data_IF_400638897874
#
_entry.id   IF_400638897874
#
_cell.length_a   1.000
_cell.length_b   1.000
_cell.length_c   1.000
_cell.angle_alpha   90.00
_cell.angle_beta   90.00
_cell.angle_gamma   90.00
#
_symmetry.space_group_name_H-M   'P 1'
#
loop_
_entity.id
_entity.type
_entity.pdbx_description
1 polymer ?
#
# COMPACT_ATOMS: atom_id res chain seq x y z
N UNK A 1 -4.85 -16.70 -30.12
CA UNK A 1 -4.21 -15.03 -29.00
C UNK A 1 -4.97 -15.32 -27.85
N UNK A 2 -6.11 -15.74 -27.44
CA UNK A 2 -7.35 -15.73 -26.45
C UNK A 2 -6.50 -16.77 -25.26
N UNK A 3 -6.38 -17.89 -26.05
CA UNK A 3 -5.62 -18.64 -24.83
C UNK A 3 -4.28 -18.82 -24.22
N UNK A 4 -3.57 -17.58 -24.85
CA UNK A 4 -2.00 -17.20 -24.10
C UNK A 4 -2.14 -16.11 -23.73
N UNK A 5 -3.24 -15.41 -23.87
CA UNK A 5 -3.11 -13.70 -23.82
C UNK A 5 -3.04 -13.13 -21.99
N UNK A 6 -3.34 -14.74 -21.32
CA UNK A 6 -2.99 -14.35 -19.97
C UNK A 6 -1.69 -14.13 -19.46
N UNK A 7 -0.66 -15.31 -20.21
CA UNK A 7 0.42 -15.65 -19.93
C UNK A 7 1.09 -14.64 -20.59
N UNK A 8 0.98 -13.96 -21.43
CA UNK A 8 1.30 -12.91 -22.31
C UNK A 8 1.06 -11.09 -21.78
N UNK A 9 -0.23 -11.31 -21.05
CA UNK A 9 -0.70 -9.86 -20.47
C UNK A 9 0.54 -9.72 -19.52
N UNK A 10 0.70 -11.35 -18.56
CA UNK A 10 1.70 -11.17 -17.33
C UNK A 10 2.66 -11.04 -17.14
N UNK A 11 3.60 -11.13 -18.41
CA UNK A 11 4.64 -11.14 -18.95
C UNK A 11 5.40 -9.79 -19.31
N UNK A 12 4.25 -8.70 -19.52
CA UNK A 12 4.62 -7.79 -20.04
C UNK A 12 4.10 -6.81 -19.38
N UNK A 13 3.07 -6.93 -18.14
CA UNK A 13 3.05 -6.40 -17.02
C UNK A 13 3.97 -6.47 -15.59
N UNK A 14 5.12 -7.84 -15.81
CA UNK A 14 6.23 -7.34 -14.91
C UNK A 14 7.25 -7.21 -15.66
N UNK A 15 7.63 -6.55 -16.80
CA UNK A 15 8.21 -5.77 -17.46
C UNK A 15 7.96 -4.34 -17.74
N UNK A 16 6.49 -4.06 -17.13
CA UNK A 16 6.35 -2.65 -16.73
C UNK A 16 6.87 -2.13 -15.59
N UNK A 17 6.83 -3.41 -15.04
CA UNK A 17 7.83 -3.20 -13.47
C UNK A 17 9.31 -2.59 -13.92
N UNK A 18 9.99 -2.84 -15.05
CA UNK A 18 11.32 -2.44 -14.71
C UNK A 18 11.56 -1.12 -15.13
N UNK A 19 12.88 -0.71 -14.84
CA UNK A 19 13.48 0.52 -14.33
C UNK A 19 13.63 1.79 -16.23
N UNK A 20 13.81 0.74 -17.10
CA UNK A 20 14.10 1.48 -18.47
C UNK A 20 12.74 2.04 -18.75
N UNK A 21 12.68 3.20 -19.43
CA UNK A 21 11.66 3.91 -19.95
C UNK A 21 10.77 3.48 -21.53
N UNK A 22 12.12 3.15 -22.54
CA UNK A 22 11.75 2.43 -23.10
C UNK A 22 10.88 1.42 -23.09
N UNK A 23 11.02 0.53 -22.21
CA UNK A 23 11.04 -0.94 -22.40
C UNK A 23 9.03 -0.74 -21.50
N UNK A 24 9.48 0.17 -20.79
CA UNK A 24 7.72 0.47 -20.67
C UNK A 24 6.84 1.08 -21.21
N UNK A 25 7.05 1.95 -22.29
CA UNK A 25 6.60 2.03 -23.48
C UNK A 25 6.28 1.71 -24.35
N UNK A 26 7.08 0.48 -25.18
CA UNK A 26 6.74 -0.58 -25.66
C UNK A 26 6.01 -1.57 -24.84
N UNK A 27 5.96 -1.86 -23.68
CA UNK A 27 4.87 -2.68 -23.48
C UNK A 27 3.13 -2.03 -22.82
N UNK A 28 3.10 -0.41 -22.44
CA UNK A 28 2.03 0.39 -22.99
C UNK A 28 1.28 0.08 -24.33
N UNK A 29 2.28 0.37 -25.30
CA UNK A 29 1.68 0.25 -26.81
C UNK A 29 1.50 -1.40 -26.80
N UNK A 30 2.22 -2.37 -26.28
CA UNK A 30 1.86 -3.74 -27.00
C UNK A 30 -0.14 -4.11 -25.69
N UNK A 31 0.05 -3.86 -24.71
CA UNK A 31 -0.91 -3.89 -24.02
C UNK A 31 -1.81 -2.81 -24.08
N UNK A 32 -1.91 -1.54 -25.07
CA UNK A 32 -2.99 -1.23 -25.79
C UNK A 32 -3.85 -1.67 -26.72
N UNK A 33 -2.44 -2.47 -27.74
CA UNK A 33 -2.72 -3.02 -28.41
C UNK A 33 -3.58 -4.75 -28.13
N UNK A 34 -3.30 -5.28 -27.05
CA UNK A 34 -4.16 -6.51 -26.85
C UNK A 34 -5.77 -5.52 -26.21
N UNK A 35 -5.83 -4.47 -26.01
CA UNK A 35 -6.76 -4.22 -25.03
C UNK A 35 -8.04 -3.36 -26.40
N UNK A 36 -7.20 -3.13 -27.23
CA UNK A 36 -7.79 -2.98 -28.80
C UNK A 36 -8.34 -4.18 -29.59
N UNK A 37 -7.95 -5.28 -29.57
CA UNK A 37 -7.93 -6.30 -30.80
C UNK A 37 -8.69 -7.35 -30.12
N UNK A 38 -8.02 -7.78 -28.54
CA UNK A 38 -8.42 -8.94 -27.77
C UNK A 38 -9.73 -9.14 -27.34
N UNK A 39 -10.76 -10.20 -27.06
CA UNK A 39 -12.22 -10.46 -26.25
C UNK A 39 -12.18 -9.34 -24.94
N UNK A 40 -12.72 -8.49 -24.75
CA UNK A 40 -12.72 -7.58 -23.69
C UNK A 40 -13.09 -8.37 -22.19
N UNK A 41 -13.98 -9.17 -22.37
CA UNK A 41 -13.35 -9.94 -21.01
C UNK A 41 -12.25 -10.84 -20.57
N UNK A 42 -12.09 -11.37 -21.79
CA UNK A 42 -10.57 -11.65 -21.18
C UNK A 42 -9.53 -10.87 -20.92
N UNK A 43 -9.24 -10.06 -21.52
CA UNK A 43 -8.62 -9.01 -21.67
C UNK A 43 -8.97 -8.74 -19.84
N UNK A 44 -9.94 -8.46 -19.34
CA UNK A 44 -10.28 -7.84 -17.86
C UNK A 44 -8.88 -9.41 -17.55
N UNK A 45 -9.94 -10.12 -17.50
CA UNK A 45 -8.77 -11.26 -16.91
C UNK A 45 -7.80 -11.70 -16.17
N UNK A 46 -7.24 -11.44 -17.98
CA UNK A 46 -5.50 -11.64 -18.18
C UNK A 46 -4.98 -10.38 -17.18
N UNK A 47 -6.02 -8.51 -17.00
CA UNK A 47 -5.21 -8.04 -16.21
C UNK A 47 -5.23 -8.45 -14.88
N UNK A 48 -6.44 -8.21 -14.82
CA UNK A 48 -6.56 -9.02 -13.30
C UNK A 48 -5.51 -9.67 -12.02
N UNK A 49 -5.87 -10.55 -13.26
CA UNK A 49 -4.94 -11.97 -12.65
C UNK A 49 -3.31 -11.44 -12.94
N UNK A 50 -2.98 -10.81 -13.79
CA UNK A 50 -1.58 -10.70 -13.70
C UNK A 50 -1.09 -9.09 -13.18
N UNK A 51 -1.91 -8.45 -12.49
CA UNK A 51 -1.36 -6.82 -12.02
C UNK A 51 -2.45 -6.54 -11.06
N UNK A 52 -3.66 -6.81 -10.54
CA UNK A 52 -3.99 -6.05 -9.60
C UNK A 52 -3.32 -6.45 -8.38
N UNK A 53 -2.97 -6.74 -7.79
CA UNK A 53 -2.54 -7.37 -6.57
C UNK A 53 -0.62 -7.23 -6.38
N UNK A 54 -0.18 -7.15 -7.57
CA UNK A 54 1.18 -7.13 -8.06
C UNK A 54 1.94 -5.79 -6.68
N UNK A 55 2.96 -5.93 -6.13
CA UNK A 55 3.79 -5.28 -5.46
C UNK A 55 4.32 -4.15 -5.52
N UNK A 56 5.08 -4.20 -7.07
CA UNK A 56 5.46 -2.40 -7.13
C UNK A 56 4.79 -2.02 -8.01
N UNK A 57 4.18 -0.52 -7.70
CA UNK A 57 3.33 0.32 -8.21
C UNK A 57 2.89 0.53 -9.61
N UNK A 58 4.45 0.87 -10.17
CA UNK A 58 4.23 1.10 -11.29
C UNK A 58 3.49 -0.78 -12.30
N UNK A 59 3.74 -1.43 -12.14
CA UNK A 59 2.51 -2.65 -12.43
C UNK A 59 1.14 -1.97 -11.92
N UNK A 60 0.79 -2.40 -10.82
CA UNK A 60 -0.38 -1.69 -11.00
C UNK A 60 -0.87 -0.31 -11.65
N UNK A 61 -0.12 0.62 -11.78
CA UNK A 61 -1.03 1.70 -12.26
C UNK A 61 -1.10 1.59 -13.44
N UNK A 62 0.31 0.60 -14.41
CA UNK A 62 -0.03 -0.10 -16.32
C UNK A 62 -0.96 -0.90 -16.16
N UNK A 63 -2.06 -1.53 -14.81
CA UNK A 63 -2.69 -2.65 -15.06
C UNK A 63 -4.41 -1.85 -14.86
N UNK A 64 -4.05 -0.64 -13.97
CA UNK A 64 -5.05 0.03 -13.66
C UNK A 64 -5.30 0.94 -14.99
N UNK A 65 -4.64 1.30 -15.42
CA UNK A 65 -4.59 2.40 -16.64
C UNK A 65 -5.54 1.68 -18.51
N UNK A 66 -5.08 0.15 -18.18
CA UNK A 66 -5.45 -0.31 -19.66
C UNK A 66 -6.78 -0.80 -19.27
N UNK A 67 -7.01 -1.23 -17.54
CA UNK A 67 -7.87 -1.77 -17.48
C UNK A 67 -9.56 -0.35 -17.42
N UNK A 68 -8.92 0.39 -17.10
CA UNK A 68 -9.97 1.94 -17.04
C UNK A 68 -10.38 2.25 -18.72
N UNK A 69 -9.37 1.92 -19.64
CA UNK A 69 -9.95 1.73 -21.08
C UNK A 69 -10.96 0.37 -21.67
N UNK A 70 -10.55 -0.56 -21.10
CA UNK A 70 -11.80 -1.72 -21.10
C UNK A 70 -12.79 -1.34 -20.33
N UNK A 71 -12.77 -0.66 -19.54
CA UNK A 71 -14.27 -0.81 -18.35
C UNK A 71 -14.88 0.69 -19.30
N UNK A 72 -14.58 1.48 -19.97
CA UNK A 72 -15.02 2.17 -20.60
C UNK A 72 -15.36 1.74 -22.15
N UNK A 73 -14.91 0.81 -22.88
CA UNK A 73 -15.22 0.56 -23.71
C UNK A 73 -16.06 -1.23 -23.88
N UNK A 74 -16.26 -1.66 -22.73
CA UNK A 74 -16.78 -2.61 -22.52
C UNK A 74 -18.92 -1.39 -21.66
N UNK A 75 -18.43 -0.62 -20.86
CA UNK A 75 -19.71 0.06 -20.52
C UNK A 75 -20.45 -0.61 -18.85
N UNK A 76 -20.72 0.67 -18.37
CA UNK A 76 -21.26 0.17 -16.69
C UNK A 76 -22.34 -0.62 -17.23
N UNK A 77 -23.02 -0.77 -17.89
CA UNK A 77 -24.32 -1.63 -17.92
C UNK A 77 -24.26 -2.91 -18.48
N UNK A 78 -22.96 -3.47 -19.44
CA UNK A 78 -22.59 -4.48 -19.31
C UNK A 78 -22.09 -5.34 -18.24
N UNK A 79 -20.77 -4.76 -17.24
CA UNK A 79 -20.07 -4.98 -16.41
C UNK A 79 -21.02 -5.21 -14.98
N UNK A 80 -21.98 -4.34 -14.80
CA UNK A 80 -22.98 -4.55 -13.91
C UNK A 80 -24.08 -5.21 -14.32
N UNK A 81 -24.16 -5.80 -15.02
CA UNK A 81 -25.27 -6.57 -15.39
C UNK A 81 -26.11 -7.79 -14.62
N UNK A 82 -25.13 -8.24 -13.80
CA UNK A 82 -25.22 -9.07 -12.60
C UNK A 82 -24.82 -10.62 -13.33
N UNK A 83 -24.09 -10.43 -14.11
CA UNK A 83 -22.96 -11.74 -14.58
C UNK A 83 -22.11 -12.20 -13.67
N UNK A 84 -22.23 -13.19 -12.81
CA UNK A 84 -21.70 -13.73 -11.50
C UNK A 84 -19.82 -13.35 -11.80
N UNK A 85 -19.35 -14.27 -13.08
CA UNK A 85 -18.09 -14.41 -12.89
C UNK A 85 -16.89 -12.44 -13.48
N UNK A 86 -18.06 -11.86 -14.06
CA UNK A 86 -16.95 -10.53 -14.48
C UNK A 86 -17.58 -9.38 -13.06
N UNK A 87 -18.79 -9.46 -12.98
CA UNK A 87 -18.93 -8.72 -12.01
C UNK A 87 -18.71 -8.72 -10.53
N UNK A 88 -18.48 -10.13 -10.08
CA UNK A 88 -17.54 -10.56 -8.72
C UNK A 88 -16.55 -10.97 -8.71
N UNK A 89 -15.61 -10.32 -10.10
CA UNK A 89 -14.22 -9.64 -9.95
C UNK A 89 -13.96 -8.30 -10.35
N UNK A 90 -14.49 -7.82 -11.12
CA UNK A 90 -14.20 -6.55 -11.06
C UNK A 90 -14.71 -5.38 -10.85
N UNK A 91 -16.06 -5.59 -10.21
CA UNK A 91 -16.11 -4.60 -9.43
C UNK A 91 -15.07 -4.30 -7.54
N UNK A 92 -15.12 -5.30 -7.24
CA UNK A 92 -13.97 -6.09 -5.96
C UNK A 92 -12.61 -4.71 -6.14
N UNK A 93 -11.74 -5.34 -7.96
CA UNK A 93 -10.41 -4.75 -8.10
C UNK A 93 -10.41 -3.28 -8.40
N UNK A 94 -11.77 -2.57 -8.78
CA UNK A 94 -12.11 -1.21 -9.39
C UNK A 94 -11.73 -0.91 -7.89
N UNK A 95 -12.55 -1.10 -6.61
CA UNK A 95 -12.91 -0.32 -5.44
C UNK A 95 -11.10 -0.88 -4.75
N UNK A 96 -10.57 -1.75 -4.77
CA UNK A 96 -9.05 -1.60 -4.76
C UNK A 96 -8.18 -0.65 -4.97
N UNK A 97 -8.36 -0.46 -6.52
CA UNK A 97 -7.51 0.12 -7.42
C UNK A 97 -8.00 1.66 -6.76
N UNK A 98 -9.67 1.62 -6.68
CA UNK A 98 -9.59 2.96 -6.11
C UNK A 98 -9.42 3.70 -4.56
N UNK A 99 -8.86 2.70 -3.82
CA UNK A 99 -7.97 2.93 -2.69
C UNK A 99 -6.47 2.10 -2.54
N UNK A 100 -5.79 2.58 -3.47
CA UNK A 100 -4.27 2.12 -3.99
C UNK A 100 -3.53 2.73 -3.20
N UNK A 101 -2.32 2.22 -2.88
CA UNK A 101 -1.55 3.01 -2.08
C UNK A 101 -0.29 4.01 -3.27
N UNK A 102 -0.58 3.41 -4.56
CA UNK A 102 0.36 4.15 -5.46
C UNK A 102 -1.18 5.35 -6.29
N UNK A 103 -0.93 6.61 -6.15
CA UNK A 103 -1.60 7.59 -6.34
C UNK A 103 -2.02 7.42 -7.63
N UNK A 104 -1.18 7.27 -8.79
CA UNK A 104 -1.53 7.04 -10.01
C UNK A 104 -2.74 6.01 -10.35
N UNK A 105 -2.05 4.46 -9.64
CA UNK A 105 -3.40 3.23 -9.89
C UNK A 105 -4.51 4.13 -8.82
N UNK A 106 -4.89 4.81 -8.11
CA UNK A 106 -5.72 5.32 -7.41
C UNK A 106 -6.41 6.03 -7.82
N UNK A 107 -6.03 7.09 -8.73
CA UNK A 107 -6.72 7.96 -10.15
C UNK A 107 -7.65 6.84 -10.95
N UNK A 108 -6.33 5.97 -11.51
CA UNK A 108 -7.67 5.13 -12.58
C UNK A 108 -8.49 4.45 -12.27
N UNK A 109 -8.51 3.98 -10.92
CA UNK A 109 -9.53 3.28 -10.14
C UNK A 109 -10.42 3.71 -9.60
N UNK A 110 -10.61 5.31 -8.98
CA UNK A 110 -11.23 6.41 -8.74
C UNK A 110 -12.45 7.07 -10.37
N UNK A 111 -11.45 6.89 -11.38
CA UNK A 111 -12.45 6.93 -13.04
C UNK A 111 -12.82 5.93 -12.95
N UNK A 112 -12.53 4.67 -13.09
CA UNK A 112 -13.51 3.53 -13.21
C UNK A 112 -14.71 3.27 -12.65
N UNK A 113 -14.41 4.20 -11.33
CA UNK A 113 -16.00 3.88 -9.99
C UNK A 113 -16.56 4.99 -10.30
N UNK A 114 -16.05 6.17 -10.72
CA UNK A 114 -17.12 7.25 -11.68
C UNK A 114 -17.85 6.48 -12.14
N UNK A 115 -17.02 6.02 -13.30
CA UNK A 115 -17.65 5.94 -14.75
C UNK A 115 -18.93 4.53 -14.31
N UNK A 116 -18.50 3.64 -13.06
CA UNK A 116 -19.67 2.63 -12.70
C UNK A 116 -21.05 3.26 -11.82
N UNK A 117 -20.62 4.26 -10.98
CA UNK A 117 -21.46 4.75 -10.51
C UNK A 117 -22.90 5.65 -10.90
N UNK A 118 -22.36 5.83 -12.48
CA UNK A 118 -23.58 5.99 -13.18
C UNK A 118 -24.98 5.46 -13.54
N UNK A 119 -23.95 4.32 -12.97
CA UNK A 119 -25.24 3.18 -13.64
C UNK A 119 -26.58 2.82 -12.42
N UNK A 120 -28.00 2.83 -12.58
CA UNK A 120 -29.24 2.83 -12.11
C UNK A 120 -29.19 2.17 -10.74
N UNK A 121 -28.69 0.90 -10.90
CA UNK A 121 -28.71 -0.17 -9.96
C UNK A 121 -26.98 -0.26 -9.38
N UNK A 122 -26.43 0.89 -9.34
CA UNK A 122 -25.27 0.77 -8.74
C UNK A 122 -25.00 0.31 -7.43
N UNK A 123 -26.13 1.17 -6.38
CA UNK A 123 -26.12 0.81 -4.59
C UNK A 123 -26.29 -0.50 -4.69
N UNK A 124 -27.25 -0.92 -5.65
CA UNK A 124 -27.61 -2.33 -5.25
C UNK A 124 -27.01 -3.55 -5.22
N UNK A 125 -26.22 -3.01 -6.14
CA UNK A 125 -24.90 -4.36 -6.80
C UNK A 125 -23.61 -4.41 -5.85
N UNK A 126 -23.78 -2.80 -5.42
CA UNK A 126 -22.05 -2.30 -4.11
C UNK A 126 -22.70 -3.37 -2.97
N UNK A 127 -23.71 -3.29 -2.41
CA UNK A 127 -24.30 -3.88 -1.52
C UNK A 127 -24.04 -5.65 -1.55
N UNK A 128 -24.33 -5.80 -2.81
CA UNK A 128 -23.95 -7.18 -3.16
C UNK A 128 -23.03 -8.07 -3.15
N UNK A 129 -21.88 -6.98 -3.55
CA UNK A 129 -20.35 -7.76 -4.17
C UNK A 129 -19.45 -7.31 -3.11
N UNK A 130 -19.54 -5.89 -2.52
CA UNK A 130 -18.74 -5.24 -1.25
C UNK A 130 -18.67 -5.79 0.08
N UNK A 131 -17.80 -6.21 0.91
CA UNK A 131 -18.06 -6.41 2.22
C UNK A 131 -18.68 -5.16 2.98
N UNK A 132 -19.73 -5.28 4.04
CA UNK A 132 -20.57 -3.92 4.50
C UNK A 132 -19.85 -3.15 5.37
N UNK A 133 -17.83 -3.61 5.63
CA UNK A 133 -17.24 -2.83 6.56
C UNK A 133 -17.08 -1.71 5.47
N UNK A 134 -16.45 -1.77 4.16
CA UNK A 134 -16.16 -1.30 2.97
C UNK A 134 -16.86 -0.39 2.49
N UNK A 135 -18.32 -0.19 2.44
CA UNK A 135 -19.53 0.24 2.18
C UNK A 135 -19.46 1.33 1.94
N UNK A 136 -19.17 2.02 3.12
CA UNK A 136 -19.25 3.41 3.44
C UNK A 136 -18.12 4.27 3.42
N UNK A 137 -17.08 3.94 3.09
CA UNK A 137 -15.68 4.68 2.34
C UNK A 137 -16.17 4.34 1.17
N UNK A 138 -16.74 3.65 0.53
CA UNK A 138 -16.66 3.81 -0.88
C UNK A 138 -18.04 4.63 -1.69
N UNK A 139 -18.61 4.63 -0.83
CA UNK A 139 -20.18 5.71 -0.89
C UNK A 139 -19.69 7.16 -0.53
N UNK A 140 -18.88 7.44 0.23
CA UNK A 140 -18.00 8.62 0.48
C UNK A 140 -17.17 9.07 -0.62
N UNK A 141 -16.58 8.18 -1.12
CA UNK A 141 -15.34 8.39 -2.60
C UNK A 141 -16.52 8.37 -3.88
N UNK A 142 -17.49 8.02 -3.86
CA UNK A 142 -18.15 7.97 -4.74
C UNK A 142 -18.90 9.26 -4.67
N UNK A 143 -19.58 9.69 -3.48
CA UNK A 143 -20.12 10.97 -3.51
C UNK A 143 -18.91 12.67 -3.55
N UNK A 144 -18.06 12.28 -3.42
CA UNK A 144 -17.01 13.01 -3.45
C UNK A 144 -16.48 13.29 -5.42
N UNK A 145 -15.86 11.80 -5.96
CA UNK A 145 -16.59 12.04 -6.92
C UNK A 145 -17.16 12.36 -8.03
N UNK A 146 -18.62 12.53 -7.62
CA UNK A 146 -19.61 13.08 -8.30
C UNK A 146 -19.91 14.73 -8.20
N UNK A 147 -19.76 15.26 -6.86
CA UNK A 147 -19.38 16.79 -6.87
C UNK A 147 -18.73 17.47 -7.09
N UNK A 148 -16.80 16.67 -7.19
CA UNK A 148 -15.49 17.44 -7.18
C UNK A 148 -15.26 16.77 -8.60
N UNK A 149 -15.45 15.83 -9.15
CA UNK A 149 -14.93 15.27 -10.69
C UNK A 149 -13.81 14.49 -9.81
N UNK A 150 -12.39 13.75 -10.71
CA UNK A 150 -11.83 13.18 -10.74
C UNK A 150 -10.45 13.78 -9.98
N UNK A 151 -10.85 14.76 -10.38
CA UNK A 151 -9.18 15.62 -10.44
C UNK A 151 -8.40 15.49 -11.83
N UNK A 152 -7.30 16.23 -11.16
CA UNK A 152 -5.89 16.05 -11.96
C UNK A 152 -5.51 14.64 -12.09
N UNK A 153 -4.87 14.48 -13.57
CA UNK A 153 -3.56 13.06 -13.05
C UNK A 153 -2.58 13.30 -12.19
N UNK A 154 -2.19 12.42 -11.35
CA UNK A 154 -0.68 12.75 -11.05
C UNK A 154 0.41 12.53 -11.54
N UNK A 155 1.44 13.54 -11.57
CA UNK A 155 2.43 13.70 -12.32
C UNK A 155 3.29 13.13 -11.40
N UNK A 156 4.79 12.42 -12.50
CA UNK A 156 5.64 11.88 -11.91
C UNK A 156 6.22 12.67 -10.68
N UNK A 157 6.01 12.80 -9.64
CA UNK A 157 7.06 13.96 -8.92
C UNK A 157 8.38 13.50 -8.83
N UNK A 158 9.38 13.87 -9.06
CA UNK A 158 11.06 13.27 -9.34
C UNK A 158 11.15 13.06 -7.59
N UNK A 159 11.62 11.86 -7.24
CA UNK A 159 12.10 11.45 -5.83
C UNK A 159 13.46 12.19 -5.93
N UNK A 160 13.61 13.22 -5.06
CA UNK A 160 14.96 13.99 -4.86
C UNK A 160 15.99 12.67 -5.15
N UNK A 161 16.35 11.89 -5.28
CA UNK A 161 17.24 10.76 -6.11
C UNK A 161 18.40 11.17 -6.90
N UNK A 162 17.58 12.41 -7.80
CA UNK A 162 18.89 12.32 -8.64
C UNK A 162 18.56 13.76 -9.58
N UNK A 163 18.40 14.80 -8.77
CA UNK A 163 19.14 16.14 -9.56
C UNK A 163 20.39 16.23 -9.76
N UNK A 164 20.79 16.07 -11.09
CA UNK A 164 21.85 16.88 -12.10
C UNK A 164 21.64 18.29 -11.89
N UNK A 165 22.35 19.30 -11.73
CA UNK A 165 21.68 20.79 -11.78
C UNK A 165 21.60 21.40 -13.19
N UNK A 166 20.60 21.53 -13.66
CA UNK A 166 20.87 23.11 -14.83
C UNK A 166 20.10 24.31 -13.98
N UNK A 167 21.17 24.95 -14.53
CA UNK A 167 20.89 26.65 -13.62
C UNK A 167 19.81 27.53 -14.27
N UNK A 168 18.98 27.79 -13.65
CA UNK A 168 17.48 28.89 -14.19
C UNK A 168 16.92 29.13 -13.07
N UNK A 169 17.24 30.82 -13.04
CA UNK A 169 16.76 32.16 -12.79
C UNK A 169 15.29 31.72 -12.19
N UNK A 170 15.16 32.94 -10.82
CA UNK A 170 14.57 33.88 -10.80
C UNK A 170 13.94 33.42 -8.81
N UNK A 171 14.48 34.51 -8.64
CA UNK A 171 14.33 34.91 -7.29
C UNK A 171 12.36 35.84 -7.06
N UNK A 172 11.36 35.51 -6.26
CA UNK A 172 10.43 35.55 -5.84
C UNK A 172 10.12 35.71 -4.29
N UNK A 173 10.28 36.79 -3.52
CA UNK A 173 10.19 37.21 -1.99
C UNK A 173 8.83 36.55 -1.73
N UNK A 174 9.06 35.91 -0.26
CA UNK A 174 7.92 35.69 0.23
C UNK A 174 7.31 36.75 1.55
N UNK A 175 6.00 37.35 1.45
CA UNK A 175 5.30 37.81 1.81
C UNK A 175 5.32 37.33 3.19
N UNK A 176 5.76 37.72 4.47
CA UNK A 176 4.89 36.90 5.81
C UNK A 176 3.84 37.90 5.96
N UNK A 177 1.97 36.77 6.23
CA UNK A 177 1.46 37.71 7.14
C UNK A 177 0.91 36.70 8.41
N UNK A 178 1.61 37.80 9.44
CA UNK A 178 0.76 36.95 10.67
C UNK A 178 -0.47 37.24 10.93
N UNK A 179 -1.28 36.42 11.28
CA UNK A 179 -2.58 36.71 11.77
C UNK A 179 -3.18 35.62 12.88
N UNK A 180 -2.62 36.35 14.54
CA UNK A 180 -3.46 35.78 15.23
C UNK A 180 -5.18 35.81 15.28
N UNK A 181 -5.45 34.49 15.87
CA UNK A 181 -6.60 34.34 15.75
C UNK A 181 -7.12 33.40 16.49
N UNK A 182 -7.87 34.10 17.67
CA UNK A 182 -8.05 33.47 18.79
C UNK A 182 -9.54 32.51 18.21
N UNK A 183 -10.16 31.26 18.75
CA UNK A 183 -11.10 30.75 18.02
C UNK A 183 -11.80 29.80 19.51
N UNK A 184 -12.95 30.47 20.11
CA UNK A 184 -13.76 30.01 21.02
C UNK A 184 -14.75 28.80 20.58
N UNK A 185 -14.51 28.19 21.22
CA UNK A 185 -15.38 26.02 19.85
C UNK A 185 -16.89 26.29 20.27
N UNK A 186 -16.93 26.03 18.67
CA UNK A 186 -18.55 25.61 18.06
C UNK A 186 -17.88 24.71 17.04
N UNK A 187 -18.58 23.29 17.22
CA UNK A 187 -18.05 22.09 16.19
C UNK A 187 -18.62 22.37 14.38
N UNK A 188 -17.62 22.63 14.15
CA UNK A 188 -17.43 22.96 12.70
C UNK A 188 -17.82 22.33 11.51
N UNK A 189 -18.88 21.83 10.59
CA UNK A 189 -19.20 21.39 9.38
C UNK A 189 -18.49 21.96 8.50
N UNK A 190 -16.84 21.45 7.96
CA UNK A 190 -16.22 22.34 7.31
C UNK A 190 -16.35 21.96 6.20
N UNK A 191 -16.23 23.11 5.07
CA UNK A 191 -16.53 23.48 3.91
C UNK A 191 -15.62 22.42 2.78
N UNK A 192 -16.23 22.20 2.15
CA UNK A 192 -15.56 21.35 0.76
C UNK A 192 -14.57 22.56 0.43
N UNK A 193 -14.56 23.87 0.15
CA UNK A 193 -13.05 25.18 -0.24
C UNK A 193 -12.01 24.68 0.90
N UNK A 194 -12.43 24.73 2.63
CA UNK A 194 -11.70 24.61 3.40
C UNK A 194 -11.14 23.58 3.36
N UNK A 195 -11.57 22.54 2.70
CA UNK A 195 -10.26 21.12 2.77
C UNK A 195 -9.35 21.15 1.81
N UNK A 196 -10.14 21.89 0.48
CA UNK A 196 -8.86 21.80 -0.90
C UNK A 196 -7.84 22.99 -0.73
N UNK A 197 -8.24 23.54 0.67
CA UNK A 197 -7.72 25.24 0.63
C UNK A 197 -6.42 24.54 1.62
N UNK A 198 -7.06 23.79 2.77
CA UNK A 198 -6.29 22.75 3.67
C UNK A 198 -5.13 22.20 3.12
N UNK A 199 -5.53 20.90 1.96
CA UNK A 199 -4.77 19.90 1.28
C UNK A 199 -3.66 20.96 0.50
N UNK A 200 -3.81 21.96 0.08
CA UNK A 200 -2.92 22.51 -1.10
C UNK A 200 -1.67 23.58 -0.13
N UNK A 201 -2.40 24.20 1.02
CA UNK A 201 -1.40 24.85 2.41
C UNK A 201 -0.50 23.64 2.91
N UNK A 202 -0.83 22.60 3.48
CA UNK A 202 -0.28 21.30 4.02
C UNK A 202 0.90 20.83 2.88
N UNK A 203 0.28 20.60 1.92
CA UNK A 203 1.28 19.44 0.53
C UNK A 203 2.34 20.60 0.52
N UNK A 204 2.17 22.65 0.04
CA UNK A 204 3.09 23.36 -0.02
C UNK A 204 4.49 23.21 1.01
N UNK A 205 3.37 23.76 2.41
CA UNK A 205 4.41 22.76 3.84
C UNK A 205 5.70 21.74 3.24
N UNK A 206 5.21 20.42 4.04
CA UNK A 206 5.20 19.59 2.84
C UNK A 206 6.45 19.53 1.76
N UNK A 207 6.01 20.04 0.35
CA UNK A 207 7.28 20.03 -0.52
C UNK A 207 7.80 21.56 -0.89
N UNK A 208 8.36 21.91 0.36
CA UNK A 208 8.97 22.85 0.33
C UNK A 208 10.46 22.63 -0.08
N UNK A 209 11.04 23.68 -0.78
CA UNK A 209 12.20 23.40 -1.28
C UNK A 209 13.27 23.66 0.49
N UNK A 210 12.67 24.71 0.98
CA UNK A 210 13.45 24.59 2.63
C UNK A 210 12.93 23.31 3.54
N UNK A 211 14.18 22.70 3.89
CA UNK A 211 13.91 21.84 4.88
C UNK A 211 13.12 22.36 5.87
N UNK A 212 13.52 23.57 6.63
CA UNK A 212 12.83 23.83 7.92
C UNK A 212 11.21 24.18 7.60
N UNK A 213 11.00 24.65 6.42
CA UNK A 213 9.77 24.29 6.14
C UNK A 213 9.03 23.30 6.23
N UNK A 214 9.67 21.84 5.56
CA UNK A 214 8.73 20.83 5.79
C UNK A 214 8.94 20.55 7.16
N UNK A 215 10.00 20.69 8.33
CA UNK A 215 9.72 20.57 9.22
C UNK A 215 8.34 21.04 9.87
N UNK A 216 8.42 22.47 10.23
CA UNK A 216 7.00 23.06 10.54
C UNK A 216 5.88 22.33 9.48
N UNK A 217 6.22 21.96 8.55
CA UNK A 217 4.82 20.91 7.61
C UNK A 217 4.46 20.07 8.63
N UNK A 218 5.28 19.15 9.18
CA UNK A 218 5.23 17.45 9.71
C UNK A 218 4.82 18.19 10.94
N UNK A 219 4.95 19.03 11.86
CA UNK A 219 4.46 19.57 12.82
C UNK A 219 3.52 19.74 13.17
N UNK A 220 2.74 20.76 11.85
CA UNK A 220 1.51 21.22 11.74
C UNK A 220 0.55 20.28 11.66
N UNK A 221 0.73 18.82 10.72
CA UNK A 221 0.58 17.67 10.50
C UNK A 221 -0.12 17.01 11.63
N UNK A 222 1.22 17.00 12.61
CA UNK A 222 0.96 16.24 14.17
C UNK A 222 -0.04 17.60 14.80
N UNK A 223 -0.41 18.70 14.64
CA UNK A 223 -1.15 19.72 15.90
C UNK A 223 -2.24 19.05 14.56
N UNK A 224 -2.89 19.19 13.39
CA UNK A 224 -3.70 19.09 13.26
C UNK A 224 -4.62 17.47 13.18
N UNK A 225 -3.46 16.68 13.44
CA UNK A 225 -4.19 15.26 13.89
C UNK A 225 -4.29 15.51 15.54
N UNK A 226 -3.76 16.06 16.11
CA UNK A 226 -4.80 16.45 17.56
C UNK A 226 -5.70 17.55 17.82
N UNK A 227 -6.00 18.28 16.91
CA UNK A 227 -7.17 19.37 17.24
C UNK A 227 -8.10 19.59 16.51
N UNK A 228 -7.85 19.04 14.87
CA UNK A 228 -8.55 19.04 13.77
C UNK A 228 -8.60 16.94 13.25
N UNK A 229 -9.40 16.59 13.49
CA UNK A 229 -9.18 15.10 13.49
C UNK A 229 -10.00 14.71 12.00
N UNK A 230 -11.45 15.54 11.97
CA UNK A 230 -12.07 15.42 11.39
C UNK A 230 -11.63 15.61 10.00
N UNK A 231 -10.54 16.83 9.57
CA UNK A 231 -10.42 17.66 8.59
C UNK A 231 -9.15 16.50 8.43
N UNK A 232 -8.44 15.94 8.79
CA UNK A 232 -7.55 14.74 8.49
C UNK A 232 -8.26 13.41 7.49
N UNK A 233 -8.98 13.19 8.78
CA UNK A 233 -9.94 12.16 8.36
C UNK A 233 -10.38 12.53 6.87
N UNK A 234 -10.91 13.19 6.58
CA UNK A 234 -11.38 13.66 5.34
C UNK A 234 -10.57 13.58 4.07
N UNK A 235 -9.37 13.69 4.58
CA UNK A 235 -8.38 14.49 3.66
C UNK A 235 -7.09 13.29 3.29
N UNK A 236 -7.34 12.30 4.36
CA UNK A 236 -6.11 11.00 4.78
C UNK A 236 -5.38 10.39 3.00
N UNK A 237 -5.82 10.40 1.86
CA UNK A 237 -4.96 10.17 0.98
C UNK A 237 -4.30 11.15 0.61
N UNK A 238 -4.61 12.28 0.08
CA UNK A 238 -3.73 13.38 -0.73
C UNK A 238 -2.66 13.63 0.49
N UNK A 239 -2.99 13.85 1.87
CA UNK A 239 -2.12 14.29 3.31
C UNK A 239 -0.94 13.28 3.15
N UNK A 240 -1.48 11.99 3.47
CA UNK A 240 -0.05 11.12 3.37
C UNK A 240 0.56 10.62 2.14
N UNK A 241 0.03 11.24 1.15
CA UNK A 241 0.59 11.08 -0.16
C UNK A 241 2.09 11.97 -0.02
N UNK A 242 1.40 13.33 0.43
CA UNK A 242 2.20 14.40 0.53
C UNK A 242 3.68 13.91 1.94
N UNK A 243 2.90 13.46 3.09
CA UNK A 243 3.94 13.38 3.73
C UNK A 243 4.61 11.93 3.50
N UNK A 244 3.99 11.03 2.80
CA UNK A 244 5.23 10.07 2.23
C UNK A 244 6.21 10.38 2.02
N UNK A 245 6.76 11.42 1.13
CA UNK A 245 7.89 12.10 0.47
C UNK A 245 8.77 12.59 1.43
N UNK A 246 7.87 12.79 2.74
CA UNK A 246 8.94 13.26 4.31
C UNK A 246 9.42 11.85 4.27
N UNK A 247 8.96 10.86 4.81
CA UNK A 247 8.95 9.71 5.12
C UNK A 247 10.27 9.13 3.94
N UNK A 248 10.22 9.37 3.05
CA UNK A 248 11.43 8.83 2.06
C UNK A 248 12.35 9.76 1.67
N UNK A 249 12.74 10.29 2.24
CA UNK A 249 13.56 12.16 2.01
C UNK A 249 15.25 12.01 2.17
N UNK A 250 15.67 11.96 1.58
CA UNK A 250 16.97 12.00 1.57
C UNK A 250 17.73 12.97 2.48
N UNK A 251 17.50 14.10 3.11
CA UNK A 251 17.88 15.04 3.90
C UNK A 251 17.37 14.01 5.34
N UNK A 252 18.44 13.67 5.74
CA UNK A 252 18.42 12.74 7.58
C UNK A 252 17.27 13.43 8.10
N UNK A 253 17.55 14.69 8.47
CA UNK A 253 17.25 15.24 9.34
C UNK A 253 15.45 15.57 9.55
N UNK A 254 15.34 16.02 8.12
CA UNK A 254 13.60 16.05 8.08
C UNK A 254 13.30 14.49 7.85
N UNK A 255 13.78 13.42 7.56
CA UNK A 255 13.04 11.84 7.22
C UNK A 255 13.13 11.30 8.73
N UNK A 256 14.12 11.33 10.12
CA UNK A 256 14.45 11.26 11.50
C UNK A 256 12.69 11.97 11.91
N UNK A 257 12.72 13.50 11.73
CA UNK A 257 11.78 14.01 12.44
C UNK A 257 10.32 13.40 11.67
N UNK A 258 10.09 13.20 10.25
CA UNK A 258 8.79 12.70 10.31
C UNK A 258 8.77 11.21 10.59
N UNK A 259 9.31 10.22 11.05
CA UNK A 259 9.70 8.83 11.26
C UNK A 259 9.00 9.05 13.07
N UNK A 260 9.78 9.86 13.58
CA UNK A 260 9.16 9.94 14.68
C UNK A 260 7.97 11.08 15.08
N UNK A 261 7.40 11.85 14.31
CA UNK A 261 6.36 12.69 13.85
C UNK A 261 5.25 11.60 13.80
N UNK A 262 5.83 10.07 12.81
CA UNK A 262 4.54 9.83 12.07
C UNK A 262 3.94 8.62 13.38
N UNK A 263 5.03 8.00 14.74
CA UNK A 263 5.07 7.49 15.49
C UNK A 263 3.95 8.22 16.36
N UNK A 264 3.64 9.64 16.52
CA UNK A 264 2.16 10.72 17.47
C UNK A 264 0.76 10.54 16.57
N UNK A 265 0.99 10.76 15.33
CA UNK A 265 0.03 10.79 14.20
C UNK A 265 -0.52 9.27 14.61
N UNK A 266 0.04 8.09 14.63
CA UNK A 266 -0.66 6.77 14.80
C UNK A 266 -1.81 6.45 16.11
N UNK A 267 -0.74 7.51 17.01
CA UNK A 267 -1.61 6.93 18.54
C UNK A 267 -2.82 8.27 18.32
N UNK A 268 -2.57 9.53 17.54
CA UNK A 268 -3.46 10.11 17.39
C UNK A 268 -4.75 9.76 16.59
N UNK A 269 -4.64 9.16 15.37
CA UNK A 269 -5.49 9.34 14.50
C UNK A 269 -5.82 7.49 14.83
N UNK A 270 -5.73 6.26 15.36
CA UNK A 270 -5.34 5.21 15.16
C UNK A 270 -6.48 4.34 14.46
N UNK A 271 -7.30 3.77 13.88
CA UNK A 271 -7.82 2.96 13.23
C UNK A 271 -8.38 3.89 11.73
N UNK A 272 -8.54 5.17 12.37
CA UNK A 272 -8.92 6.50 11.00
C UNK A 272 -7.56 5.82 10.06
N UNK A 273 -6.45 5.33 10.39
CA UNK A 273 -5.30 5.79 9.51
C UNK A 273 -4.78 4.08 8.42
N UNK A 274 -6.27 2.85 8.59
CA UNK A 274 -6.28 1.99 8.26
C UNK A 274 -6.19 1.88 6.83
N UNK A 275 -6.86 2.95 6.35
CA UNK A 275 -7.18 3.39 5.17
C UNK A 275 -6.05 3.70 4.08
N UNK A 276 -4.52 3.76 5.08
CA UNK A 276 -3.81 4.11 4.43
C UNK A 276 -2.42 3.48 4.77
N UNK A 277 -3.25 2.55 5.37
CA UNK A 277 -1.89 1.44 5.69
C UNK A 277 -1.09 1.00 4.70
N UNK A 278 -1.74 0.67 3.49
CA UNK A 278 -0.75 0.40 2.17
C UNK A 278 0.47 1.07 1.68
N UNK A 279 0.06 2.66 2.31
CA UNK A 279 0.88 3.70 1.95
C UNK A 279 2.10 3.74 3.09
N UNK A 280 1.85 3.72 4.21
CA UNK A 280 2.68 3.73 5.65
C UNK A 280 3.67 2.64 5.78
N UNK A 281 3.55 1.27 5.72
CA UNK A 281 3.89 0.28 5.96
C UNK A 281 5.21 0.45 4.57
N UNK A 282 4.56 0.21 3.12
CA UNK A 282 6.21 0.03 2.34
C UNK A 282 7.04 1.74 2.60
N UNK A 283 6.56 2.85 3.03
CA UNK A 283 6.97 4.09 3.53
C UNK A 283 8.21 3.56 4.27
N UNK A 284 7.83 3.22 5.25
CA UNK A 284 8.70 2.52 6.30
C UNK A 284 9.53 1.75 6.40
N UNK A 285 9.38 0.33 5.46
CA UNK A 285 10.03 -0.54 5.76
C UNK A 285 11.39 -1.03 4.71
N UNK A 286 10.75 -0.28 3.69
CA UNK A 286 11.45 -0.36 2.01
C UNK A 286 12.94 0.50 2.37
N UNK A 287 13.19 1.44 2.97
CA UNK A 287 14.25 1.73 3.25
C UNK A 287 15.17 2.05 4.90
N UNK A 288 13.96 1.91 5.66
CA UNK A 288 14.38 2.50 6.94
C UNK A 288 15.15 1.73 7.90
N UNK A 289 14.85 0.42 7.66
CA UNK A 289 14.83 -0.58 8.62
C UNK A 289 16.57 -1.42 8.34
N UNK A 290 17.31 -0.72 7.13
CA UNK A 290 18.35 -1.46 6.53
C UNK A 290 18.86 -0.03 7.07
N UNK A 291 18.77 1.23 7.54
CA UNK A 291 19.38 2.08 7.18
C UNK A 291 20.67 1.92 8.46
N UNK A 292 22.20 2.99 8.23
CA UNK A 292 23.30 2.78 8.83
C UNK A 292 23.00 3.71 10.10
N UNK A 293 21.91 4.80 9.95
CA UNK A 293 21.92 5.55 10.64
C UNK A 293 20.68 5.23 11.98
N UNK A 294 21.37 5.49 13.27
CA UNK A 294 20.64 4.39 14.36
C UNK A 294 19.40 5.01 14.93
N UNK A 295 19.32 6.30 14.80
CA UNK A 295 18.11 7.00 15.23
C UNK A 295 17.26 6.65 13.73
N UNK A 296 17.42 7.01 12.64
CA UNK A 296 16.59 6.95 11.65
C UNK A 296 15.92 4.82 12.02
N UNK A 297 16.54 4.05 12.04
CA UNK A 297 16.46 2.58 12.69
C UNK A 297 15.69 2.68 13.49
N UNK A 298 15.70 3.25 15.03
CA UNK A 298 14.99 3.27 15.87
C UNK A 298 13.70 3.70 16.06
N UNK A 299 13.39 5.04 15.05
CA UNK A 299 12.66 5.50 14.45
C UNK A 299 11.40 4.93 13.94
N UNK A 300 11.67 3.73 12.88
CA UNK A 300 11.23 3.21 12.17
C UNK A 300 10.53 1.97 12.61
N UNK A 301 11.58 1.53 13.95
CA UNK A 301 10.96 0.08 14.91
C UNK A 301 9.94 1.02 15.71
N UNK A 302 10.12 2.39 15.85
CA UNK A 302 9.24 2.90 17.10
C UNK A 302 7.77 3.11 16.12
N UNK A 303 7.51 3.28 14.46
CA UNK A 303 6.65 3.60 13.85
C UNK A 303 5.76 2.22 13.64
N UNK A 304 6.67 1.32 13.54
CA UNK A 304 5.69 0.31 13.21
C UNK A 304 5.35 -0.48 14.70
N UNK A 305 6.05 -0.46 15.81
CA UNK A 305 5.69 -0.80 16.71
C UNK A 305 4.26 -0.02 17.34
N UNK A 306 4.18 1.37 16.84
CA UNK A 306 3.03 2.07 16.65
C UNK A 306 2.08 2.06 16.18
N UNK A 307 2.15 1.35 14.81
CA UNK A 307 1.30 0.75 14.04
C UNK A 307 0.62 -0.79 14.73
N UNK A 308 1.12 -1.27 15.07
CA UNK A 308 0.93 -2.58 15.95
C UNK A 308 -0.06 -2.50 17.48
N UNK A 309 0.43 -1.61 17.33
CA UNK A 309 -0.45 -1.16 19.23
C UNK A 309 -1.97 -0.40 18.69
N UNK A 310 -1.40 0.50 17.68
CA UNK A 310 -2.92 1.15 17.61
C UNK A 310 -3.89 1.12 16.19
N UNK A 311 -3.37 -0.19 15.64
CA UNK A 311 -4.44 -0.70 14.62
C UNK A 311 -5.02 -1.86 14.96
N UNK A 312 -6.07 -2.15 14.39
CA UNK A 312 -6.21 -3.71 14.42
C UNK A 312 -5.10 -4.51 13.31
N UNK A 313 -4.43 -5.52 13.89
CA UNK A 313 -3.70 -6.38 13.54
C UNK A 313 -4.03 -7.05 12.52
N UNK A 314 -5.03 -7.36 12.20
CA UNK A 314 -5.62 -8.41 11.06
C UNK A 314 -5.10 -7.38 9.81
N UNK A 315 -5.34 -5.95 9.40
CA UNK A 315 -4.60 -5.08 8.27
C UNK A 315 -3.07 -5.13 8.40
N UNK A 316 -2.44 -5.34 9.23
CA UNK A 316 -0.84 -5.28 8.92
C UNK A 316 -0.39 -6.69 8.34
N UNK A 317 -0.89 -7.83 8.87
CA UNK A 317 -0.53 -8.77 8.58
C UNK A 317 -0.21 -9.36 7.18
N UNK A 318 -1.01 -8.75 6.25
CA UNK A 318 -0.41 -9.37 4.74
C UNK A 318 0.26 -8.25 4.44
N UNK A 319 0.55 -6.93 4.93
CA UNK A 319 1.29 -5.98 4.12
C UNK A 319 2.54 -6.02 4.74
N UNK A 320 2.81 -6.87 6.18
CA UNK A 320 3.69 -7.26 6.47
C UNK A 320 4.34 -8.75 6.16
N UNK A 321 3.79 -9.61 5.84
CA UNK A 321 3.98 -10.86 4.94
C UNK A 321 4.74 -10.67 4.15
N UNK A 322 4.01 -9.62 2.85
CA UNK A 322 4.25 -9.23 1.63
C UNK A 322 5.39 -8.45 1.59
N UNK A 323 5.64 -7.93 2.82
CA UNK A 323 6.87 -7.20 2.26
C UNK A 323 8.06 -7.85 2.84
N UNK A 324 8.14 -8.52 4.08
CA UNK A 324 8.61 -9.78 4.93
C UNK A 324 9.21 -11.03 3.58
N UNK A 325 9.09 -10.97 2.25
CA UNK A 325 9.04 -11.76 1.60
C UNK A 325 10.26 -11.34 0.42
N UNK A 326 10.48 -9.97 0.15
CA UNK A 326 11.23 -9.03 -0.71
C UNK A 326 12.11 -8.08 -0.12
N UNK A 327 11.80 -8.06 1.25
CA UNK A 327 13.17 -7.46 2.12
C UNK A 327 14.23 -7.87 2.56
N UNK A 328 15.36 -7.49 2.02
CA UNK A 328 16.56 -8.06 2.35
C UNK A 328 17.26 -7.52 4.08
N UNK A 329 18.83 -8.40 4.26
CA UNK A 329 19.16 -7.83 5.45
C UNK A 329 18.21 -7.82 7.09
N UNK A 330 18.71 -6.63 7.64
CA UNK A 330 18.29 -6.36 8.76
C UNK A 330 16.66 -6.40 8.63
N UNK A 331 16.33 -5.51 7.73
CA UNK A 331 15.06 -5.33 7.45
C UNK A 331 14.05 -6.94 7.53
N UNK A 332 14.12 -7.53 6.52
CA UNK A 332 14.18 -9.12 6.71
C UNK A 332 13.92 -9.42 7.61
N UNK A 333 14.49 -9.65 8.61
CA UNK A 333 14.67 -10.61 9.94
C UNK A 333 14.00 -9.51 10.85
N UNK A 334 13.77 -8.13 11.24
CA UNK A 334 12.72 -7.82 12.14
C UNK A 334 11.53 -8.06 11.89
N UNK A 335 11.19 -7.90 9.96
CA UNK A 335 9.43 -8.01 9.84
C UNK A 335 9.47 -9.23 9.79
N UNK A 336 10.09 -10.58 9.87
CA UNK A 336 9.16 -11.53 9.92
C UNK A 336 9.28 -12.04 11.45
N UNK A 337 10.46 -11.44 12.29
CA UNK A 337 9.94 -11.59 13.68
C UNK A 337 8.61 -10.81 14.45
N UNK A 338 8.64 -9.92 13.72
CA UNK A 338 6.99 -9.10 13.87
C UNK A 338 5.65 -9.66 13.60
N UNK A 339 6.08 -10.47 12.21
CA UNK A 339 5.02 -11.85 11.82
C UNK A 339 4.73 -12.47 13.06
N UNK A 340 5.51 -13.39 13.28
CA UNK A 340 5.93 -14.24 14.76
C UNK A 340 5.23 -13.67 15.99
N UNK A 341 5.15 -12.46 15.80
CA UNK A 341 4.25 -11.48 16.90
C UNK A 341 3.08 -11.67 16.84
N UNK A 342 2.59 -11.56 15.58
CA UNK A 342 1.53 -11.46 15.25
C UNK A 342 0.39 -12.23 14.46
N UNK A 343 1.29 -13.60 14.34
CA UNK A 343 0.85 -14.67 14.46
C UNK A 343 0.11 -15.03 15.92
N UNK A 344 1.08 -15.18 16.76
CA UNK A 344 0.56 -15.42 18.07
C UNK A 344 -0.54 -14.71 18.49
N UNK A 345 -0.82 -13.07 18.17
CA UNK A 345 -1.97 -12.89 18.74
C UNK A 345 -3.41 -13.13 17.66
N UNK A 346 -3.13 -13.24 16.76
CA UNK A 346 -3.96 -13.09 16.02
C UNK A 346 -4.46 -14.70 15.74
N UNK A 347 -3.72 -15.71 15.60
CA UNK A 347 -4.37 -17.38 15.41
C UNK A 347 -5.13 -17.84 16.09
N UNK A 348 -5.22 -17.44 17.84
CA UNK A 348 -6.59 -17.76 18.63
C UNK A 348 -7.93 -17.42 18.42
N UNK A 349 -8.23 -16.06 17.45
CA UNK A 349 -9.16 -15.47 17.48
C UNK A 349 -9.53 -15.53 15.62
N UNK A 350 -8.72 -16.13 15.00
CA UNK A 350 -8.93 -15.48 13.29
C UNK A 350 -7.54 -16.45 12.41
N UNK A 351 -7.60 -17.77 12.95
CA UNK A 351 -6.69 -19.03 12.57
C UNK A 351 -6.74 -19.25 10.98
N UNK A 352 -8.06 -19.14 10.05
CA UNK A 352 -7.90 -19.42 9.01
C UNK A 352 -7.27 -18.14 8.11
N UNK A 353 -7.05 -17.41 8.59
CA UNK A 353 -6.88 -15.84 8.10
C UNK A 353 -4.98 -15.67 8.24
N UNK A 354 -4.76 -16.40 9.39
CA UNK A 354 -3.30 -16.49 9.64
C UNK A 354 -2.35 -16.90 8.35
N UNK A 355 -3.78 -18.72 8.86
CA UNK A 355 -2.76 -19.81 7.96
C UNK A 355 -2.77 -19.40 6.06
N UNK A 356 -3.96 -18.78 5.57
CA UNK A 356 -3.96 -18.08 4.23
C UNK A 356 -2.49 -16.75 4.15
N UNK A 357 -2.59 -16.10 4.78
CA UNK A 357 -1.56 -15.29 4.91
C UNK A 357 0.10 -15.82 5.41
N UNK A 358 0.36 -16.14 6.39
CA UNK A 358 1.26 -16.57 6.52
C UNK A 358 2.04 -17.68 6.36
N UNK A 359 1.65 -18.90 5.80
CA UNK A 359 2.00 -20.06 5.63
C UNK A 359 2.73 -19.62 3.66
N UNK A 360 2.33 -18.74 2.98
CA UNK A 360 2.22 -18.57 1.84
C UNK A 360 4.28 -17.67 1.96
N UNK A 361 4.43 -16.90 3.11
CA UNK A 361 5.42 -16.79 3.33
C UNK A 361 6.50 -17.73 3.84
N UNK A 362 5.95 -18.56 5.06
CA UNK A 362 7.19 -19.29 5.45
C UNK A 362 7.60 -20.19 4.28
N UNK A 363 6.76 -20.86 3.50
CA UNK A 363 7.04 -21.66 2.50
C UNK A 363 7.77 -21.24 1.77
N UNK A 364 7.88 -19.54 1.35
CA UNK A 364 8.80 -18.76 0.44
C UNK A 364 10.15 -18.55 1.43
N UNK A 365 9.99 -18.62 2.23
CA UNK A 365 11.34 -18.43 3.37
C UNK A 365 12.38 -19.78 3.55
N UNK A 366 11.64 -21.14 3.82
CA UNK A 366 12.08 -21.87 3.58
C UNK A 366 12.35 -22.46 2.27
N UNK A 367 11.68 -22.27 0.96
CA UNK A 367 12.41 -22.49 -0.24
C UNK A 367 13.57 -21.95 -0.64
N UNK A 368 13.63 -20.70 -0.40
CA UNK A 368 15.03 -19.65 -0.89
C UNK A 368 15.82 -19.88 0.32
N UNK A 369 16.14 -20.96 1.52
CA UNK A 369 16.78 -20.58 2.54
C UNK A 369 18.25 -21.53 2.21
N UNK A 370 18.02 -22.36 0.99
CA UNK A 370 18.95 -23.17 0.54
C UNK A 370 20.64 -22.69 0.72
N UNK A 371 20.97 -21.58 1.02
CA UNK A 371 22.33 -21.37 0.59
C UNK A 371 22.97 -19.99 1.98
N UNK A 372 22.64 -20.27 2.87
CA UNK A 372 23.09 -19.29 4.54
C UNK A 372 23.52 -20.49 5.17
N UNK A 373 24.51 -20.30 5.16
CA UNK A 373 25.98 -21.18 5.82
C UNK A 373 25.44 -20.73 7.86
N UNK A 374 25.79 -22.19 8.46
CA UNK A 374 26.10 -22.19 10.05
C UNK A 374 25.23 -21.52 10.81
N UNK A 375 24.68 -23.08 11.80
CA UNK A 375 23.54 -23.03 12.57
C UNK A 375 23.79 -22.07 14.08
N UNK A 376 24.86 -21.33 14.06
CA UNK A 376 25.16 -20.71 15.36
C UNK A 376 25.19 -19.27 15.47
N UNK A 377 23.97 -18.72 15.62
CA UNK A 377 23.85 -17.05 16.16
C UNK A 377 22.43 -17.03 16.57
N UNK A 378 22.28 -17.21 18.32
CA UNK A 378 21.32 -16.56 18.49
C UNK A 378 20.32 -14.96 18.23
N UNK A 379 19.49 -15.14 17.92
CA UNK A 379 18.76 -13.23 17.24
C UNK A 379 19.80 -13.16 15.87
N UNK A 380 19.43 -13.23 15.13
CA UNK A 380 20.18 -11.70 13.96
C UNK A 380 20.37 -12.45 12.74
N UNK A 381 19.64 -13.62 12.10
CA UNK A 381 19.88 -13.87 11.04
C UNK A 381 18.44 -14.39 10.45
N UNK A 382 18.24 -14.29 9.46
CA UNK A 382 17.03 -14.45 8.15
C UNK A 382 16.50 -16.22 8.56
N UNK A 383 17.72 -17.07 8.49
CA UNK A 383 17.04 -18.40 8.92
C UNK A 383 16.35 -18.49 10.62
N UNK A 384 17.36 -17.95 11.88
CA UNK A 384 17.08 -17.72 12.96
C UNK A 384 15.38 -17.22 13.02
N UNK A 385 14.72 -15.65 12.35
CA UNK A 385 14.10 -15.34 11.99
C UNK A 385 12.84 -16.05 11.66
N UNK A 386 13.23 -16.96 10.43
CA UNK A 386 12.28 -18.35 10.02
C UNK A 386 12.01 -19.19 10.68
N UNK A 387 13.21 -19.40 11.96
CA UNK A 387 12.31 -20.78 13.00
C UNK A 387 11.51 -19.94 13.99
N UNK A 388 11.86 -18.90 14.35
CA UNK A 388 11.24 -17.94 15.17
C UNK A 388 9.31 -18.25 14.87
N UNK A 389 9.46 -17.48 13.26
CA UNK A 389 8.37 -18.09 12.34
C UNK A 389 7.53 -18.98 12.60
N UNK A 390 8.09 -20.42 12.28
CA UNK A 390 7.85 -21.53 12.45
C UNK A 390 7.65 -22.18 13.81
N UNK A 391 8.60 -21.92 14.98
CA UNK A 391 7.79 -21.80 16.05
C UNK A 391 6.59 -21.32 16.91
N UNK A 392 6.05 -20.20 15.77
CA UNK A 392 4.98 -19.26 16.48
C UNK A 392 3.84 -19.94 15.64
N UNK A 393 3.91 -20.70 14.51
CA UNK A 393 3.14 -21.14 13.98
C UNK A 393 2.93 -22.57 14.17
N UNK A 394 3.77 -23.53 14.47
CA UNK A 394 3.63 -24.80 15.29
C UNK A 394 3.27 -24.65 16.76
N UNK A 395 3.35 -23.52 17.29
CA UNK A 395 2.92 -23.55 18.59
C UNK A 395 1.26 -23.57 18.66
N UNK A 396 0.80 -22.69 17.29
CA UNK A 396 -0.84 -22.91 17.52
C UNK A 396 -1.36 -23.22 16.29
N UNK A 397 -1.04 -24.07 15.41
CA UNK A 397 -1.53 -25.03 14.54
C UNK A 397 -1.57 -26.75 15.11
N UNK A 398 -0.24 -27.09 15.72
CA UNK A 398 0.48 -27.98 16.11
C UNK A 398 0.43 -28.94 15.06
N UNK A 399 0.34 -30.56 14.84
CA UNK A 399 0.41 -31.10 13.63
C UNK A 399 -0.12 -30.36 11.98
N UNK A 400 -0.90 -29.93 12.36
CA UNK A 400 -1.56 -29.67 11.31
C UNK A 400 -0.95 -28.80 10.48
N UNK A 401 0.38 -28.52 11.06
CA UNK A 401 1.27 -26.90 10.27
C UNK A 401 2.11 -27.96 9.19
N UNK A 402 2.45 -29.27 9.75
CA UNK A 402 3.14 -30.34 8.75
C UNK A 402 2.31 -31.00 8.05
N UNK A 403 1.36 -31.03 8.12
CA UNK A 403 -0.02 -31.44 7.27
C UNK A 403 -0.10 -30.78 6.17
N UNK A 404 -0.14 -29.25 6.49
CA UNK A 404 -0.20 -27.82 5.15
C UNK A 404 1.68 -28.22 4.58
N UNK A 405 2.60 -28.50 5.34
CA UNK A 405 3.62 -28.43 4.40
C UNK A 405 3.41 -29.96 3.47
N UNK A 406 2.49 -30.74 3.41
CA UNK A 406 2.18 -31.64 2.53
C UNK A 406 2.05 -31.60 1.32
N UNK A 407 1.11 -30.48 1.45
CA UNK A 407 1.28 -30.28 -0.13
C UNK A 407 2.48 -28.92 -0.81
N UNK A 408 3.49 -28.74 -0.48
CA UNK A 408 4.64 -28.00 -0.72
C UNK A 408 5.29 -28.85 -1.20
N UNK A 409 6.83 -28.17 -2.43
CA UNK A 409 7.93 -28.94 -2.90
C UNK A 409 8.74 -29.28 -1.72
N UNK A 410 9.29 -30.29 -1.94
CA UNK A 410 10.26 -31.40 -1.49
C UNK A 410 11.55 -30.63 -0.15
N UNK A 411 11.73 -29.55 -0.98
CA UNK A 411 12.54 -28.45 -0.44
C UNK A 411 12.48 -27.82 1.16
N UNK A 412 10.88 -27.46 0.79
CA UNK A 412 9.87 -26.68 1.80
C UNK A 412 10.03 -27.63 2.89
N UNK A 413 9.40 -28.70 2.62
CA UNK A 413 9.62 -30.04 3.36
C UNK A 413 10.41 -30.60 4.16
N UNK A 414 11.91 -30.20 3.81
CA UNK A 414 13.10 -30.97 4.31
C UNK A 414 13.33 -29.56 5.52
N UNK A 415 13.20 -28.27 4.84
CA UNK A 415 13.64 -27.13 5.66
C UNK A 415 12.89 -26.86 6.81
N UNK A 416 11.37 -27.33 6.84
CA UNK A 416 9.97 -27.24 7.98
C UNK A 416 10.82 -28.33 9.37
N UNK A 417 11.12 -29.62 8.57
CA UNK A 417 11.34 -30.59 9.10
C UNK A 417 12.76 -30.33 10.17
N UNK A 418 13.22 -30.16 9.36
CA UNK A 418 15.04 -29.58 10.23
C UNK A 418 15.07 -28.55 11.17
N UNK A 419 13.87 -27.41 11.04
CA UNK A 419 13.71 -26.54 12.36
C UNK A 419 12.42 -27.25 13.08
N UNK A 420 11.67 -28.48 12.80
CA UNK A 420 10.60 -28.55 13.99
C UNK A 420 11.94 -29.92 14.75
N UNK A 421 12.76 -30.23 13.96
CA UNK A 421 13.85 -31.14 15.53
C UNK A 421 14.92 -30.15 16.10
N UNK A 422 14.88 -28.79 16.11
CA UNK A 422 15.33 -27.82 16.67
C UNK A 422 14.50 -27.60 18.33
N UNK A 423 13.42 -27.62 17.59
CA UNK A 423 11.74 -27.41 18.58
C UNK A 423 11.90 -28.33 19.46
N UNK A 424 11.92 -29.44 19.32
CA UNK A 424 12.06 -31.36 20.30
C UNK A 424 13.27 -30.88 21.31
#
# INVERSE_FOLDING_TARGET
MDQELEGTAKALLQKAGESNAFIRQDVDAALDCMVQHCTLTRSINALLTGGLSHLNPVVRKCTAQHLANLVEKVGAARLLSGGKDLTDRILPAIIKLAQDSSQEARYFGRRMLLSLSSHRDFDKILEKYVPTKDLATVRDTVFTLKTKGLGEMPQDTPSARGRRSLPGSGTVRASSLTRDSQYSCRSQVHSIADKTEYIKQISSLLGSKDFRERIKGIDQLVSDCQHNPSMIINSLFPVFDAFKARLQESNSKVNLHALESLQKIISLMKDSLSQVVNILVPAIVDNHLNSKNNNIYTAAIGAINALILNLDNVLLLQPFCTKAQFLTGKAKVDLIEKVADLVTDLYPRKPQMVEQKVLPLLWHLLGTSSHSGTIHGRGGSVRGATANLCQALYAQMGPSLAESAASQDANVHRGLNELLRTLS
#
